data_IF_623572153432
#
_entry.id   IF_623572153432
#
_cell.length_a   1.000
_cell.length_b   1.000
_cell.length_c   1.000
_cell.angle_alpha   90.00
_cell.angle_beta   90.00
_cell.angle_gamma   90.00
#
_symmetry.space_group_name_H-M   'P 1'
#
loop_
_entity.id
_entity.type
_entity.pdbx_description
1 polymer ?
#
# COMPACT_ATOMS: atom_id res chain seq x y z
N UNK A 1 9.62 7.31 -49.63
CA UNK A 1 8.78 7.35 -48.96
C UNK A 1 8.91 8.08 -47.97
N UNK A 2 8.62 9.09 -46.81
CA UNK A 2 9.22 10.19 -46.85
C UNK A 2 8.70 9.69 -44.96
N UNK A 3 9.39 9.48 -43.46
CA UNK A 3 8.53 9.23 -42.93
C UNK A 3 8.81 10.67 -41.94
N UNK A 4 7.66 11.52 -41.54
CA UNK A 4 7.30 12.91 -40.98
C UNK A 4 7.42 12.30 -39.27
N UNK A 5 9.16 13.24 -38.71
CA UNK A 5 8.79 13.11 -37.36
C UNK A 5 8.12 14.01 -36.74
N UNK A 6 7.28 13.73 -36.31
CA UNK A 6 6.26 14.25 -35.34
C UNK A 6 6.91 15.21 -34.04
N UNK A 7 7.62 15.92 -33.56
CA UNK A 7 8.20 16.06 -32.37
C UNK A 7 6.85 17.13 -31.80
N UNK A 8 6.73 16.05 -30.60
CA UNK A 8 5.53 16.66 -29.64
C UNK A 8 6.52 17.58 -28.80
N UNK A 9 6.11 18.59 -28.57
CA UNK A 9 6.38 19.69 -27.62
C UNK A 9 6.14 19.44 -26.13
N UNK A 10 6.28 18.95 -25.08
CA UNK A 10 6.18 18.86 -23.56
C UNK A 10 6.15 20.28 -23.24
N UNK A 11 5.13 20.91 -22.42
CA UNK A 11 4.66 22.42 -22.15
C UNK A 11 4.98 21.97 -20.56
N UNK A 12 6.19 22.09 -19.89
CA UNK A 12 6.16 22.19 -18.40
C UNK A 12 5.16 23.49 -17.60
N UNK A 13 4.55 23.21 -17.29
CA UNK A 13 3.69 24.07 -16.13
C UNK A 13 4.03 24.11 -15.41
N UNK A 14 5.08 25.24 -14.85
CA UNK A 14 5.80 25.54 -13.36
C UNK A 14 4.74 26.52 -12.88
N UNK A 15 4.27 25.73 -11.48
CA UNK A 15 2.83 26.66 -10.53
C UNK A 15 4.26 27.22 -9.64
N UNK A 16 3.81 28.51 -9.52
CA UNK A 16 4.87 29.52 -8.58
C UNK A 16 4.23 29.37 -7.13
N UNK A 17 5.03 29.40 -6.41
CA UNK A 17 4.48 29.19 -5.09
C UNK A 17 4.14 30.55 -4.59
N UNK A 18 3.39 31.35 -4.70
CA UNK A 18 3.60 33.01 -3.87
C UNK A 18 3.41 32.91 -2.58
N UNK A 19 5.10 33.27 -2.05
CA UNK A 19 5.19 33.70 -0.60
C UNK A 19 4.46 34.99 -0.46
N UNK A 20 3.42 34.52 0.20
CA UNK A 20 2.75 36.21 1.50
C UNK A 20 3.62 36.82 2.50
N UNK A 21 3.87 38.07 1.92
CA UNK A 21 4.63 38.66 3.28
C UNK A 21 3.76 39.12 4.15
N UNK A 22 3.44 38.94 5.42
CA UNK A 22 3.02 39.29 6.67
C UNK A 22 3.51 40.58 6.93
N UNK A 23 2.65 41.55 7.19
CA UNK A 23 2.69 42.77 7.67
C UNK A 23 2.91 42.63 9.06
N UNK A 24 4.40 42.90 9.53
CA UNK A 24 4.16 43.06 11.36
C UNK A 24 4.07 44.00 11.64
N UNK A 25 2.51 43.89 12.40
CA UNK A 25 2.22 44.95 13.38
C UNK A 25 2.62 44.89 14.89
N UNK A 26 3.09 46.05 15.55
CA UNK A 26 3.61 46.55 16.49
C UNK A 26 2.64 45.67 17.91
N UNK A 27 3.90 45.53 18.85
CA UNK A 27 3.26 44.61 19.72
C UNK A 27 2.64 45.65 20.82
N UNK A 28 1.60 45.82 21.10
CA UNK A 28 0.94 46.65 22.65
C UNK A 28 1.73 46.00 23.70
N UNK A 29 2.30 46.32 24.87
CA UNK A 29 2.66 45.76 25.81
C UNK A 29 1.52 45.75 26.39
N UNK A 30 0.88 44.65 26.65
CA UNK A 30 0.04 44.90 27.70
C UNK A 30 -1.12 43.54 27.62
N UNK A 31 -0.54 42.80 28.76
CA UNK A 31 -1.31 41.48 28.82
C UNK A 31 -0.35 40.28 28.54
N UNK A 32 0.42 39.73 29.36
CA UNK A 32 0.44 38.14 29.28
C UNK A 32 0.05 37.29 28.52
N UNK A 33 0.03 36.49 27.62
CA UNK A 33 -0.98 35.60 27.01
C UNK A 33 -0.77 34.62 27.79
N UNK A 34 -1.72 33.43 27.83
CA UNK A 34 -2.02 32.71 28.93
C UNK A 34 -0.94 31.41 27.88
N UNK A 35 -0.59 31.02 28.87
CA UNK A 35 0.44 30.16 28.82
C UNK A 35 -0.17 29.14 27.78
N UNK A 36 0.74 28.47 26.59
CA UNK A 36 0.49 27.49 25.75
C UNK A 36 -0.21 26.35 25.89
N UNK A 37 -1.15 26.03 25.54
CA UNK A 37 -1.36 24.45 26.35
C UNK A 37 -0.67 23.58 26.15
N UNK A 38 0.14 23.02 27.06
CA UNK A 38 1.38 21.98 27.33
C UNK A 38 0.96 21.06 26.24
N UNK A 39 1.77 20.50 25.38
CA UNK A 39 1.96 19.41 24.40
C UNK A 39 1.33 18.44 25.19
N UNK A 40 -0.20 17.93 24.96
CA UNK A 40 -1.02 16.80 25.49
C UNK A 40 -0.10 15.48 25.38
N UNK A 41 0.29 14.94 26.51
CA UNK A 41 1.14 13.64 25.72
C UNK A 41 -0.20 12.67 25.24
N UNK A 42 0.44 12.33 23.53
CA UNK A 42 -0.20 11.36 23.32
C UNK A 42 -1.23 10.22 24.03
N UNK A 43 -2.63 10.41 24.43
CA UNK A 43 -3.88 9.95 25.20
C UNK A 43 -3.48 8.26 25.12
N UNK A 44 -3.29 7.65 25.42
CA UNK A 44 -3.13 6.05 25.58
C UNK A 44 -4.44 5.44 25.40
N UNK A 45 -4.46 4.82 23.90
CA UNK A 45 -5.86 4.65 23.01
C UNK A 45 -6.29 3.57 24.42
N UNK A 46 -7.89 3.68 24.80
CA UNK A 46 -8.36 2.74 25.62
C UNK A 46 -8.79 1.27 24.93
N UNK A 47 -8.64 0.14 25.29
CA UNK A 47 -9.01 -1.31 24.66
C UNK A 47 -9.99 -1.26 24.00
N UNK A 48 -11.20 -0.14 23.75
CA UNK A 48 -12.28 -0.63 23.42
C UNK A 48 -11.43 0.21 21.74
N UNK A 49 -11.44 1.23 21.85
CA UNK A 49 -10.53 2.00 20.80
C UNK A 49 -9.60 1.09 20.54
N UNK A 50 -8.89 0.16 20.92
CA UNK A 50 -7.61 -0.41 19.75
C UNK A 50 -8.76 -1.48 19.49
N UNK A 51 -9.27 -2.23 20.00
CA UNK A 51 -10.55 -3.23 19.45
C UNK A 51 -10.98 -3.04 18.60
N UNK A 52 -11.97 -1.62 18.16
CA UNK A 52 -12.55 -1.03 17.18
C UNK A 52 -11.28 -0.88 15.63
N UNK A 53 -9.83 -0.42 15.97
CA UNK A 53 -8.87 -0.17 15.16
C UNK A 53 -8.39 -1.49 14.62
N UNK A 54 -8.76 -2.65 15.16
CA UNK A 54 -8.16 -3.82 15.03
C UNK A 54 -9.06 -4.19 13.75
N UNK A 55 -10.31 -4.37 14.30
CA UNK A 55 -11.40 -4.92 13.52
C UNK A 55 -11.33 -3.98 12.26
N UNK A 56 -11.70 -2.32 11.96
CA UNK A 56 -11.81 -1.77 11.01
C UNK A 56 -10.10 -2.26 9.97
N UNK A 57 -9.02 -2.08 10.45
CA UNK A 57 -7.68 -2.19 9.89
C UNK A 57 -7.77 -3.65 9.22
N UNK A 58 -8.36 -5.11 9.87
CA UNK A 58 -8.66 -6.22 9.86
C UNK A 58 -9.86 -6.80 8.58
N UNK A 59 -10.27 -6.17 8.27
CA UNK A 59 -11.73 -5.65 7.71
C UNK A 59 -10.89 -5.09 5.89
N UNK A 60 -10.19 -4.07 6.35
CA UNK A 60 -9.68 -3.51 4.99
C UNK A 60 -8.51 -4.23 4.44
N UNK A 61 -7.86 -5.63 5.29
CA UNK A 61 -6.69 -5.97 5.15
C UNK A 61 -7.04 -7.46 4.21
N UNK A 62 -8.67 -7.98 5.03
CA UNK A 62 -9.32 -8.96 4.24
C UNK A 62 -9.78 -8.47 3.05
N UNK A 63 -10.29 -7.85 2.75
CA UNK A 63 -10.61 -7.18 1.22
C UNK A 63 -9.86 -6.99 -0.36
N UNK A 64 -8.71 -6.20 0.63
CA UNK A 64 -7.45 -6.54 -0.72
C UNK A 64 -6.49 -7.56 -0.52
N UNK A 65 -6.40 -8.37 0.29
CA UNK A 65 -6.29 -9.96 0.37
C UNK A 65 -7.02 -10.76 -0.63
N UNK A 66 -8.23 -10.68 -0.48
CA UNK A 66 -9.55 -11.33 -1.56
C UNK A 66 -9.32 -11.09 -2.76
N UNK A 67 -8.68 -9.71 -3.30
CA UNK A 67 -8.93 -9.06 -4.57
C UNK A 67 -7.23 -9.41 -4.73
N UNK A 68 -6.10 -9.23 -4.15
CA UNK A 68 -5.13 -9.79 -4.74
C UNK A 68 -5.23 -11.28 -4.76
N UNK A 69 -5.92 -12.61 -4.21
CA UNK A 69 -5.95 -13.80 -4.36
C UNK A 69 -6.83 -14.13 -5.57
N UNK A 70 -7.71 -13.58 -5.73
CA UNK A 70 -8.71 -13.54 -7.02
C UNK A 70 -8.01 -13.51 -8.12
N UNK A 71 -7.26 -12.77 -8.29
CA UNK A 71 -6.80 -11.98 -9.86
C UNK A 71 -5.17 -12.87 -9.74
N UNK A 72 -4.69 -13.21 -8.70
CA UNK A 72 -3.10 -13.84 -8.95
C UNK A 72 -3.92 -15.00 -9.84
N UNK A 73 -4.55 -15.84 -9.12
CA UNK A 73 -5.18 -16.95 -9.06
C UNK A 73 -5.21 -17.41 -10.58
N UNK A 74 -5.63 -16.38 -11.41
CA UNK A 74 -5.95 -16.20 -12.84
C UNK A 74 -4.61 -16.35 -13.38
N UNK A 75 -3.95 -15.58 -13.05
CA UNK A 75 -2.20 -15.22 -13.85
C UNK A 75 -1.51 -16.77 -13.13
N UNK A 76 -1.58 -17.74 -12.00
CA UNK A 76 -0.96 -18.60 -11.21
C UNK A 76 -1.54 -20.31 -12.39
N UNK A 77 -3.36 -19.98 -12.51
CA UNK A 77 -4.08 -20.98 -13.39
C UNK A 77 -3.56 -20.94 -14.79
N UNK A 78 -2.98 -20.00 -15.35
CA UNK A 78 -2.59 -19.86 -16.84
C UNK A 78 -0.96 -20.03 -17.06
N UNK A 79 -0.37 -19.81 -15.94
CA UNK A 79 1.41 -19.98 -15.99
C UNK A 79 1.77 -21.60 -14.99
N UNK A 80 0.31 -22.49 -14.88
CA UNK A 80 0.81 -23.41 -14.49
C UNK A 80 1.28 -24.72 -15.50
N UNK A 81 2.48 -25.31 -15.10
CA UNK A 81 3.17 -25.96 -15.73
C UNK A 81 4.39 -25.08 -16.58
N UNK A 82 5.27 -25.76 -17.37
CA UNK A 82 6.39 -25.51 -17.57
C UNK A 82 6.68 -25.00 -18.88
N UNK A 83 5.53 -24.76 -19.75
CA UNK A 83 5.63 -24.38 -21.40
C UNK A 83 4.97 -22.75 -21.39
N UNK A 84 4.58 -22.04 -20.56
CA UNK A 84 4.38 -21.13 -20.71
C UNK A 84 4.88 -19.77 -21.16
N UNK A 85 4.51 -18.68 -21.58
CA UNK A 85 5.84 -17.57 -21.64
C UNK A 85 4.80 -16.06 -21.90
N UNK A 86 5.39 -15.15 -21.09
CA UNK A 86 4.96 -14.08 -21.22
C UNK A 86 4.61 -13.21 -22.49
N UNK A 87 4.84 -13.82 -23.69
CA UNK A 87 4.30 -13.20 -24.58
C UNK A 87 3.06 -13.58 -25.50
N UNK A 88 2.31 -15.02 -24.53
CA UNK A 88 1.20 -15.43 -24.70
C UNK A 88 0.17 -14.53 -24.46
N UNK A 89 -0.52 -14.30 -25.34
CA UNK A 89 -1.82 -13.30 -25.05
C UNK A 89 -2.61 -13.03 -23.62
N UNK A 90 -2.79 -13.86 -23.78
CA UNK A 90 -3.21 -14.96 -21.91
C UNK A 90 -2.58 -14.69 -20.69
N UNK A 91 -1.41 -14.87 -20.85
CA UNK A 91 -0.85 -15.25 -20.13
C UNK A 91 0.11 -13.40 -19.49
N UNK A 92 0.41 -12.72 -20.77
CA UNK A 92 0.52 -11.38 -20.49
C UNK A 92 -0.88 -10.14 -20.45
N UNK A 93 -2.37 -11.03 -20.43
CA UNK A 93 -2.91 -10.35 -20.17
C UNK A 93 -3.46 -10.59 -18.35
N UNK A 94 -3.20 -11.57 -18.47
CA UNK A 94 -3.20 -11.75 -16.71
C UNK A 94 -2.24 -11.31 -15.69
N UNK A 95 -0.91 -11.36 -16.48
CA UNK A 95 0.01 -11.14 -15.94
C UNK A 95 -0.15 -9.33 -15.23
N UNK A 96 -1.04 -8.42 -15.99
CA UNK A 96 -1.22 -7.18 -16.05
C UNK A 96 -2.16 -6.53 -15.18
N UNK A 97 -3.25 -7.71 -15.35
CA UNK A 97 -4.27 -7.50 -14.26
C UNK A 97 -4.24 -8.16 -12.98
N UNK A 98 -3.51 -8.87 -12.45
CA UNK A 98 -2.52 -9.76 -11.31
C UNK A 98 -1.97 -8.62 -11.15
N UNK A 99 -0.69 -8.10 -11.59
CA UNK A 99 -0.31 -6.84 -11.08
C UNK A 99 -0.67 -5.46 -10.66
N UNK A 100 -1.83 -5.40 -11.59
CA UNK A 100 -2.92 -4.00 -10.80
C UNK A 100 -3.24 -4.30 -9.94
N UNK A 101 -3.93 -5.51 -9.33
CA UNK A 101 -4.75 -5.68 -8.17
C UNK A 101 -3.84 -5.67 -7.07
N UNK A 102 -2.25 -6.31 -7.10
CA UNK A 102 -1.03 -6.35 -6.17
C UNK A 102 -1.17 -5.24 -5.69
N UNK A 103 -0.96 -3.74 -6.56
CA UNK A 103 -0.42 -2.87 -6.64
C UNK A 103 -1.81 -2.39 -5.31
N UNK A 104 -2.92 -2.41 -5.80
CA UNK A 104 -3.89 -2.07 -4.85
C UNK A 104 -3.76 -2.53 -3.72
N UNK A 105 -3.87 -3.96 -3.55
CA UNK A 105 -3.63 -4.73 -2.69
C UNK A 105 -2.65 -4.22 -1.15
N UNK A 106 -1.79 -3.69 -1.67
CA UNK A 106 -0.41 -3.95 -1.32
C UNK A 106 -0.78 -2.25 -0.49
N UNK A 107 -1.63 -1.08 -1.56
CA UNK A 107 -1.42 0.06 -0.81
C UNK A 107 -2.74 -0.02 0.14
N UNK A 108 -3.68 -1.19 0.02
CA UNK A 108 -4.98 -0.88 1.34
C UNK A 108 -4.39 -1.60 2.44
N UNK A 109 -3.16 -2.64 2.64
CA UNK A 109 -2.75 -2.96 3.48
C UNK A 109 -1.91 -2.05 4.52
N UNK A 110 -0.93 -1.32 3.34
CA UNK A 110 -0.12 -0.46 3.93
C UNK A 110 -0.95 0.60 4.61
N UNK A 111 -1.88 1.31 3.76
CA UNK A 111 -3.34 2.05 4.25
C UNK A 111 -3.60 1.29 5.96
N UNK A 112 -3.86 0.13 6.00
CA UNK A 112 -5.00 -0.51 7.18
C UNK A 112 -3.89 -0.74 8.17
N UNK A 113 -2.47 -0.85 7.91
CA UNK A 113 -1.19 -0.80 8.97
C UNK A 113 -1.36 0.28 9.57
N UNK A 114 -1.85 1.36 8.71
CA UNK A 114 -1.47 3.10 9.69
C UNK A 114 -2.79 3.22 10.35
N UNK A 115 -3.68 2.74 10.84
CA UNK A 115 -4.84 2.80 11.06
C UNK A 115 -4.38 3.25 12.72
N UNK A 116 -4.74 4.41 13.19
CA UNK A 116 -4.79 5.27 14.57
C UNK A 116 -5.11 4.31 15.56
N UNK A 117 -4.59 3.70 16.59
CA UNK A 117 -4.63 2.87 18.09
C UNK A 117 -4.58 1.30 17.40
N UNK A 118 -3.73 1.36 15.91
CA UNK A 118 -3.96 -0.19 16.25
C UNK A 118 -2.14 -0.63 16.38
N UNK A 119 -2.30 -1.78 17.13
CA UNK A 119 -1.46 -2.45 17.63
C UNK A 119 -0.44 -2.87 17.02
N UNK A 120 1.38 -2.90 17.15
CA UNK A 120 2.47 -3.34 16.60
C UNK A 120 2.04 -4.70 16.14
N UNK A 121 1.57 -5.98 16.29
CA UNK A 121 1.25 -6.85 16.48
C UNK A 121 0.96 -7.34 15.14
N UNK A 122 -0.54 -6.39 14.98
CA UNK A 122 -1.16 -6.49 13.52
C UNK A 122 -0.42 -5.56 12.61
N UNK A 123 -0.41 -4.31 13.20
CA UNK A 123 0.00 -3.66 11.97
C UNK A 123 1.40 -3.90 11.26
N UNK A 124 2.56 -4.66 12.15
CA UNK A 124 3.65 -5.17 11.52
C UNK A 124 3.24 -6.14 10.43
N UNK A 125 2.55 -6.94 10.83
CA UNK A 125 2.33 -8.23 9.56
C UNK A 125 1.98 -7.78 8.38
N UNK A 126 1.07 -6.67 8.46
CA UNK A 126 0.35 -6.03 7.41
C UNK A 126 1.25 -5.04 6.80
N UNK A 127 2.21 -4.38 7.12
CA UNK A 127 3.43 -4.00 6.14
C UNK A 127 4.11 -4.63 5.78
N UNK A 128 4.45 -5.97 6.50
CA UNK A 128 5.34 -7.37 5.79
C UNK A 128 4.57 -7.38 4.47
N UNK A 129 3.24 -7.83 4.66
CA UNK A 129 2.75 -8.68 3.75
C UNK A 129 2.77 -7.50 2.43
N UNK A 130 2.55 -5.78 2.44
CA UNK A 130 2.56 -4.85 1.70
C UNK A 130 3.92 -5.21 0.84
N UNK A 131 4.97 -4.67 1.84
CA UNK A 131 6.16 -5.29 1.01
C UNK A 131 6.25 -6.38 0.01
N UNK A 132 5.95 -7.79 0.56
CA UNK A 132 5.74 -9.09 -0.17
C UNK A 132 5.32 -8.91 -1.26
N UNK A 133 4.31 -8.07 -1.09
CA UNK A 133 3.67 -7.97 -2.43
C UNK A 133 4.17 -6.96 -3.86
N UNK A 134 4.53 -5.90 -3.18
CA UNK A 134 5.47 -5.07 -4.47
C UNK A 134 6.22 -6.13 -4.96
N UNK A 135 7.31 -6.85 -3.45
CA UNK A 135 7.96 -7.28 -4.81
C UNK A 135 7.24 -8.19 -5.71
N UNK A 136 6.38 -9.48 -5.50
CA UNK A 136 6.09 -10.02 -6.21
C UNK A 136 5.85 -9.21 -7.30
N UNK A 137 5.01 -8.14 -7.25
CA UNK A 137 4.50 -7.14 -8.49
C UNK A 137 6.07 -6.94 -9.50
N UNK A 138 7.00 -6.40 -8.31
CA UNK A 138 8.34 -6.40 -9.37
C UNK A 138 8.56 -7.47 -10.19
N UNK A 139 8.49 -8.48 -9.49
CA UNK A 139 9.24 -10.16 -10.31
C UNK A 139 8.17 -10.03 -11.53
N UNK A 140 6.94 -9.96 -11.33
CA UNK A 140 6.11 -10.22 -12.36
C UNK A 140 6.39 -9.35 -13.40
N UNK A 141 6.82 -7.99 -13.29
CA UNK A 141 7.15 -6.48 -13.75
C UNK A 141 8.52 -6.94 -15.13
N UNK A 142 9.29 -7.26 -14.28
CA UNK A 142 10.16 -7.53 -14.82
C UNK A 142 10.26 -9.29 -15.63
N UNK A 143 9.10 -10.09 -15.67
CA UNK A 143 9.08 -11.66 -16.44
C UNK A 143 10.21 -11.97 -15.56
N UNK A 144 10.30 -12.02 -14.18
CA UNK A 144 10.93 -12.89 -13.88
C UNK A 144 10.74 -14.58 -13.90
N UNK A 145 11.56 -15.35 -13.75
CA UNK A 145 11.03 -16.51 -13.80
C UNK A 145 10.22 -17.31 -12.95
N UNK A 146 10.11 -18.92 -13.14
CA UNK A 146 8.92 -19.38 -12.08
C UNK A 146 9.03 -18.88 -10.79
N UNK A 147 10.72 -19.94 -10.70
CA UNK A 147 11.17 -19.75 -9.36
C UNK A 147 11.03 -19.02 -8.62
N UNK A 148 11.54 -17.41 -9.05
CA UNK A 148 11.79 -16.03 -8.68
C UNK A 148 9.72 -15.76 -8.29
N UNK A 149 9.38 -15.67 -9.05
CA UNK A 149 8.00 -15.94 -8.79
C UNK A 149 7.35 -16.88 -7.92
N UNK A 150 7.46 -18.05 -8.10
CA UNK A 150 7.02 -18.98 -6.78
C UNK A 150 7.30 -18.46 -5.17
N UNK A 151 9.01 -18.46 -5.03
CA UNK A 151 9.47 -17.35 -4.10
C UNK A 151 8.67 -16.70 -4.17
N UNK A 152 8.88 -15.98 -4.58
CA UNK A 152 7.50 -14.11 -4.09
C UNK A 152 6.08 -14.35 -3.29
N UNK A 153 5.59 -15.22 -3.92
CA UNK A 153 4.23 -15.43 -3.88
C UNK A 153 4.60 -16.70 -2.57
N UNK A 154 5.14 -17.21 -2.44
CA UNK A 154 5.02 -18.09 -0.78
C UNK A 154 5.57 -16.90 -0.20
N UNK A 155 6.62 -16.23 -0.15
CA UNK A 155 6.67 -15.37 1.06
C UNK A 155 5.43 -14.00 1.20
N UNK A 156 5.15 -13.90 0.05
CA UNK A 156 3.42 -13.32 0.11
C UNK A 156 2.16 -13.93 1.07
N UNK A 157 1.96 -15.20 0.73
CA UNK A 157 1.39 -16.07 1.40
C UNK A 157 1.71 -16.33 2.89
N UNK A 158 2.93 -16.62 3.55
CA UNK A 158 3.49 -16.75 4.51
C UNK A 158 3.12 -15.04 5.67
N UNK A 159 3.48 -14.07 5.19
CA UNK A 159 2.63 -12.99 5.35
C UNK A 159 1.32 -13.09 5.97
N UNK A 160 0.87 -13.48 4.68
CA UNK A 160 -0.36 -13.17 4.92
C UNK A 160 -1.67 -13.94 5.91
N UNK A 161 -1.15 -15.40 6.54
CA UNK A 161 -0.98 -15.96 6.90
C UNK A 161 -0.68 -15.43 8.55
N UNK A 162 0.32 -14.74 8.68
CA UNK A 162 0.39 -14.12 9.92
C UNK A 162 -0.11 -13.33 10.18
N UNK A 163 -0.49 -12.17 9.10
CA UNK A 163 -1.58 -11.22 9.18
C UNK A 163 -3.19 -11.64 9.80
N UNK A 164 -3.64 -12.84 9.06
CA UNK A 164 -4.77 -13.34 9.05
C UNK A 164 -4.56 -13.58 11.23
N UNK A 165 -3.45 -14.26 11.76
CA UNK A 165 -3.24 -15.21 12.80
C UNK A 165 -3.44 -13.66 13.56
N UNK A 166 -3.01 -12.74 13.18
CA UNK A 166 -2.91 -11.05 14.51
C UNK A 166 -4.45 -11.05 14.42
N UNK A 167 -4.76 -11.02 13.30
CA UNK A 167 -6.30 -10.56 13.23
C UNK A 167 -7.31 -11.26 13.96
N UNK A 168 -7.27 -12.43 13.94
CA UNK A 168 -8.28 -13.38 14.35
C UNK A 168 -7.68 -13.38 16.27
N UNK A 169 -6.78 -13.44 16.40
CA UNK A 169 -6.21 -12.97 17.72
C UNK A 169 -6.70 -11.84 18.79
N UNK A 170 -6.84 -10.49 17.77
CA UNK A 170 -7.16 -9.22 18.13
C UNK A 170 -8.67 -9.54 18.29
N UNK A 171 -9.07 -10.47 17.81
CA UNK A 171 -10.91 -10.45 17.96
C UNK A 171 -11.76 -11.02 19.53
N UNK A 172 -10.97 -11.70 19.90
CA UNK A 172 -10.74 -12.29 21.19
C UNK A 172 -10.98 -11.68 22.40
#
# INVERSE_FOLDING_TARGET
>A
MTHSLRAGVWTLVVVGVGLAAAPCAAADLGEFPPAPPSPGFPAVATADQNTSAANTACEQFSAGLDLAASTYSDFADVTSGNQWRYDDPEVASANVTGRTALREAAANALHASATPGLQPEISGPMRRWSVRAMKLLLVMGVRGNNDATDEAASELNDDAYQTQTACANAST
#
